data_IF_619722739189
#
_entry.id   IF_619722739189
#
_cell.length_a   1.000
_cell.length_b   1.000
_cell.length_c   1.000
_cell.angle_alpha   90.00
_cell.angle_beta   90.00
_cell.angle_gamma   90.00
#
_symmetry.space_group_name_H-M   'P 1'
#
loop_
_entity.id
_entity.type
_entity.pdbx_description
1 polymer ?
#
# COMPACT_ATOMS: atom_id res chain seq x y z
N UNK A 1 -20.91 8.08 12.24
CA UNK A 1 -20.57 9.39 13.06
C UNK A 1 -20.88 10.63 12.16
N UNK A 2 -20.36 11.09 11.10
CA UNK A 2 -20.94 12.42 10.57
C UNK A 2 -22.19 12.55 10.45
N UNK A 3 -23.45 11.73 10.20
CA UNK A 3 -24.67 11.42 10.09
C UNK A 3 -25.15 11.56 11.51
N UNK A 4 -24.03 11.21 12.78
CA UNK A 4 -24.58 11.15 14.03
C UNK A 4 -24.32 12.26 14.74
N UNK A 5 -23.40 12.76 13.76
CA UNK A 5 -22.92 14.13 14.78
C UNK A 5 -21.51 14.56 15.53
N UNK A 6 -21.11 13.12 15.55
CA UNK A 6 -19.37 12.97 16.01
C UNK A 6 -18.54 14.17 16.11
N UNK A 7 -18.04 14.70 17.35
CA UNK A 7 -17.06 15.45 17.43
C UNK A 7 -15.81 15.54 16.45
N UNK A 8 -15.95 16.11 15.15
CA UNK A 8 -14.51 16.46 14.51
C UNK A 8 -13.47 15.28 15.19
N UNK A 9 -12.51 15.74 16.00
CA UNK A 9 -11.72 14.65 16.21
C UNK A 9 -11.69 13.59 16.71
N UNK A 10 -12.67 12.70 17.01
CA UNK A 10 -13.14 11.47 16.90
C UNK A 10 -13.34 10.74 15.22
N UNK A 11 -14.00 11.81 14.06
CA UNK A 11 -14.34 11.83 12.80
C UNK A 11 -12.56 11.53 12.02
N UNK A 12 -11.74 12.53 12.31
CA UNK A 12 -10.19 12.43 12.12
C UNK A 12 -9.52 10.80 12.77
N UNK A 13 -9.69 10.58 14.05
CA UNK A 13 -9.07 9.72 14.36
C UNK A 13 -9.69 8.31 13.79
N UNK A 14 -10.77 8.46 13.33
CA UNK A 14 -11.69 7.36 13.29
C UNK A 14 -10.65 7.11 11.37
N UNK A 15 -11.24 8.33 10.33
CA UNK A 15 -10.08 8.34 9.14
C UNK A 15 -8.62 7.55 8.83
N UNK A 16 -8.33 8.54 10.18
CA UNK A 16 -6.81 7.76 10.30
C UNK A 16 -6.59 6.98 10.21
N UNK A 17 -7.36 6.08 11.42
CA UNK A 17 -7.34 4.06 11.18
C UNK A 17 -7.75 3.38 10.06
N UNK A 18 -8.68 4.07 9.32
CA UNK A 18 -8.37 3.55 7.88
C UNK A 18 -7.12 3.55 7.07
N UNK A 19 -7.20 4.54 6.67
CA UNK A 19 -6.17 5.07 6.19
C UNK A 19 -4.59 3.88 6.74
N UNK A 20 -4.55 3.68 7.99
CA UNK A 20 -3.20 3.32 8.47
C UNK A 20 -3.74 1.91 7.73
N UNK A 21 -5.30 1.14 8.07
CA UNK A 21 -5.05 -0.27 7.80
C UNK A 21 -5.15 -0.60 6.60
N UNK A 22 -5.48 0.36 5.36
CA UNK A 22 -4.96 0.54 4.07
C UNK A 22 -4.05 0.77 3.83
N UNK A 23 -2.93 1.24 4.52
CA UNK A 23 -1.44 0.93 4.19
C UNK A 23 -0.93 -0.26 4.63
N UNK A 24 -1.35 -0.65 5.51
CA UNK A 24 -1.00 -2.16 6.26
C UNK A 24 -0.99 -2.98 5.25
N UNK A 25 -2.30 -3.20 4.77
CA UNK A 25 -2.66 -4.12 3.25
C UNK A 25 -2.12 -3.80 2.00
N UNK A 26 -1.89 -2.19 2.20
CA UNK A 26 -0.83 -2.54 0.85
C UNK A 26 1.03 -2.77 0.89
N UNK A 27 0.99 -3.01 2.49
CA UNK A 27 2.48 -3.50 2.30
C UNK A 27 2.62 -4.94 2.30
N UNK A 28 1.75 -5.73 2.91
CA UNK A 28 1.40 -6.88 2.88
C UNK A 28 1.64 -7.60 0.97
N UNK A 29 0.86 -6.64 0.05
CA UNK A 29 0.53 -6.79 -1.29
C UNK A 29 2.01 -6.50 -1.79
N UNK A 30 2.56 -5.80 -1.42
CA UNK A 30 3.78 -5.14 -1.81
C UNK A 30 5.05 -6.13 -1.28
N UNK A 31 5.19 -6.76 -0.21
CA UNK A 31 5.81 -8.07 0.20
C UNK A 31 5.93 -8.96 -0.63
N UNK A 32 4.39 -9.32 -0.83
CA UNK A 32 4.19 -10.65 -1.93
C UNK A 32 4.53 -10.58 -3.42
N UNK A 33 4.62 -9.09 -3.83
CA UNK A 33 4.85 -8.72 -5.27
C UNK A 33 6.41 -8.88 -5.09
N UNK A 34 7.11 -8.50 -4.49
CA UNK A 34 8.65 -8.92 -3.96
C UNK A 34 8.99 -10.36 -4.10
N UNK A 35 8.25 -11.12 -3.52
CA UNK A 35 8.57 -12.26 -3.00
C UNK A 35 8.28 -13.46 -4.50
N UNK A 36 7.10 -13.12 -5.47
CA UNK A 36 6.62 -13.66 -6.21
C UNK A 36 7.45 -12.73 -7.91
N UNK A 37 7.57 -11.66 -8.40
CA UNK A 37 7.01 -10.93 -9.35
C UNK A 37 8.31 -10.72 -9.68
N UNK A 38 9.20 -9.97 -8.61
CA UNK A 38 10.67 -9.91 -8.66
C UNK A 38 11.75 -11.48 -9.12
N UNK A 39 11.19 -12.48 -8.23
CA UNK A 39 11.84 -13.92 -8.31
C UNK A 39 11.76 -14.55 -9.61
N UNK A 40 10.50 -13.95 -10.26
CA UNK A 40 10.29 -14.32 -11.85
C UNK A 40 11.00 -13.64 -13.15
N UNK A 41 10.73 -12.09 -12.49
CA UNK A 41 11.31 -11.35 -13.16
C UNK A 41 13.27 -11.47 -13.62
N UNK A 42 13.72 -11.77 -12.25
CA UNK A 42 15.01 -12.48 -12.67
C UNK A 42 15.53 -13.61 -13.08
N UNK A 43 14.58 -14.33 -13.26
CA UNK A 43 14.50 -15.71 -14.48
C UNK A 43 14.63 -15.62 -15.83
N UNK A 44 13.38 -14.59 -15.58
CA UNK A 44 12.81 -13.73 -17.27
C UNK A 44 14.02 -12.87 -18.04
N UNK A 45 14.88 -12.07 -17.13
CA UNK A 45 15.70 -11.13 -17.85
C UNK A 45 14.85 -9.75 -17.54
N UNK A 46 13.45 -9.40 -17.11
CA UNK A 46 12.71 -7.98 -16.73
C UNK A 46 13.00 -7.45 -15.44
N UNK A 47 13.73 -7.77 -15.21
CA UNK A 47 14.13 -7.09 -13.87
C UNK A 47 13.96 -5.51 -13.50
N UNK A 48 14.58 -5.13 -14.79
CA UNK A 48 14.50 -3.62 -14.53
C UNK A 48 12.93 -3.03 -14.47
N UNK A 49 12.22 -3.27 -15.96
CA UNK A 49 10.97 -3.49 -16.03
C UNK A 49 10.00 -3.48 -14.49
N UNK A 50 10.01 -4.39 -13.51
CA UNK A 50 9.37 -4.74 -12.18
C UNK A 50 9.99 -4.16 -11.08
N UNK A 51 11.07 -3.60 -11.36
CA UNK A 51 11.48 -2.77 -10.00
C UNK A 51 10.87 -1.22 -10.39
N UNK A 52 10.54 -0.89 -11.50
CA UNK A 52 10.25 0.42 -12.05
C UNK A 52 8.91 0.33 -11.37
N UNK A 53 8.16 -0.50 -11.89
CA UNK A 53 6.50 -0.81 -11.56
C UNK A 53 6.29 -0.99 -9.73
N UNK A 54 7.50 -1.31 -8.84
CA UNK A 54 7.49 -1.48 -7.54
C UNK A 54 8.00 -0.59 -7.12
N UNK A 55 8.72 0.75 -7.58
CA UNK A 55 8.88 1.86 -7.23
C UNK A 55 7.84 3.17 -7.40
N UNK A 56 7.27 2.86 -8.20
CA UNK A 56 5.74 3.60 -8.39
C UNK A 56 4.77 3.11 -7.30
N UNK A 57 4.54 1.74 -6.96
CA UNK A 57 3.85 1.75 -5.90
C UNK A 57 4.35 2.32 -4.58
N UNK A 58 5.62 2.11 -4.22
CA UNK A 58 6.49 2.44 -3.23
C UNK A 58 5.79 4.33 -2.79
N UNK A 59 6.02 4.92 -4.12
CA UNK A 59 5.42 6.57 -3.90
C UNK A 59 4.25 6.78 -3.85
N UNK A 60 3.55 5.80 -3.69
CA UNK A 60 1.87 5.93 -3.33
C UNK A 60 1.73 5.32 -1.74
N UNK A 61 3.09 4.86 -1.06
CA UNK A 61 2.71 4.31 0.29
C UNK A 61 3.73 5.35 1.14
N UNK A 62 4.25 6.05 0.40
CA UNK A 62 5.26 6.82 1.70
C UNK A 62 4.70 8.58 1.39
#
# INVERSE_FOLDING_TARGET
MIKAERPCPDVIVQIMVVRSSLNKVASLIVADHTEHCLVEAAESGDVEAELANLRAVLDLLL
#
